data_IF_303351163355
#
_entry.id   IF_303351163355
#
_cell.length_a   1.000
_cell.length_b   1.000
_cell.length_c   1.000
_cell.angle_alpha   90.00
_cell.angle_beta   90.00
_cell.angle_gamma   90.00
#
_symmetry.space_group_name_H-M   'P 1'
#
loop_
_entity.id
_entity.type
_entity.pdbx_description
1 polymer ?
#
# COMPACT_ATOMS: atom_id res chain seq x y z
N UNK A 1 -14.78 -2.27 -12.61
CA UNK A 1 -13.74 -2.00 -11.31
C UNK A 1 -12.33 -2.80 -11.70
N UNK A 2 -12.62 -4.37 -11.50
CA UNK A 2 -11.48 -5.00 -11.84
C UNK A 2 -10.55 -5.19 -13.23
N UNK A 3 -12.09 -5.06 -14.47
CA UNK A 3 -11.46 -4.94 -15.29
C UNK A 3 -10.66 -3.67 -15.92
N UNK A 4 -10.54 -2.59 -15.28
CA UNK A 4 -10.47 -1.07 -15.47
C UNK A 4 -8.71 -1.00 -15.01
N UNK A 5 -8.53 -1.46 -13.78
CA UNK A 5 -7.50 -1.29 -13.39
C UNK A 5 -6.26 -2.33 -13.92
N UNK A 6 -6.67 -3.44 -14.97
CA UNK A 6 -5.89 -4.50 -15.81
C UNK A 6 -5.75 -3.40 -16.72
N UNK A 7 -6.42 -3.02 -17.29
CA UNK A 7 -6.21 -2.28 -18.63
C UNK A 7 -5.33 -0.60 -17.99
N UNK A 8 -5.54 -0.08 -16.96
CA UNK A 8 -4.42 0.98 -16.18
C UNK A 8 -2.69 0.17 -15.95
N UNK A 9 -3.15 -0.89 -15.46
CA UNK A 9 -1.19 -1.32 -15.26
C UNK A 9 -0.85 -1.52 -16.65
N UNK A 10 -1.71 -2.48 -17.60
CA UNK A 10 -1.17 -2.49 -18.77
C UNK A 10 -0.82 -1.16 -19.86
N UNK A 11 -1.48 -0.18 -19.69
CA UNK A 11 -1.29 1.57 -20.25
C UNK A 11 0.06 2.09 -19.44
N UNK A 12 0.29 1.87 -18.09
CA UNK A 12 1.69 2.56 -17.25
C UNK A 12 2.37 1.66 -17.80
N UNK A 13 2.75 0.36 -18.19
CA UNK A 13 3.37 -0.76 -18.86
C UNK A 13 4.11 -0.25 -20.30
N UNK A 14 3.08 0.30 -20.98
CA UNK A 14 3.34 0.95 -22.10
C UNK A 14 4.17 2.45 -21.80
N UNK A 15 3.30 2.77 -20.49
CA UNK A 15 4.41 4.65 -20.67
C UNK A 15 5.76 4.24 -19.90
N UNK A 16 5.81 3.43 -19.41
CA UNK A 16 7.09 2.91 -18.86
C UNK A 16 8.15 2.59 -20.39
N UNK A 17 8.03 1.96 -20.95
CA UNK A 17 8.37 1.57 -22.05
C UNK A 17 8.79 2.80 -22.56
N UNK A 18 7.92 3.75 -23.15
CA UNK A 18 7.85 5.13 -24.06
C UNK A 18 8.79 6.02 -23.37
N UNK A 19 8.90 5.70 -21.62
CA UNK A 19 9.58 6.73 -20.70
C UNK A 19 11.01 7.15 -21.06
N UNK A 20 11.37 8.85 -21.00
CA UNK A 20 12.90 8.89 -21.67
C UNK A 20 13.31 8.57 -20.63
N UNK A 21 14.74 8.17 -20.72
CA UNK A 21 15.87 7.33 -19.79
C UNK A 21 16.41 8.27 -19.35
N UNK A 22 16.34 9.85 -19.85
CA UNK A 22 17.04 11.14 -18.32
C UNK A 22 16.29 10.98 -17.60
N UNK A 23 15.02 10.99 -17.61
CA UNK A 23 13.98 11.39 -16.44
C UNK A 23 13.89 10.05 -15.68
N UNK A 24 14.44 9.72 -14.62
CA UNK A 24 14.69 8.66 -13.72
C UNK A 24 13.31 8.84 -12.64
N UNK A 25 13.15 10.38 -12.61
CA UNK A 25 12.23 10.55 -11.68
C UNK A 25 10.63 10.64 -11.88
N UNK A 26 10.79 10.71 -13.51
CA UNK A 26 9.00 9.88 -13.82
C UNK A 26 9.11 9.08 -13.90
N UNK A 27 10.18 8.39 -14.42
CA UNK A 27 9.74 6.68 -14.32
C UNK A 27 9.81 6.22 -13.41
N UNK A 28 10.25 6.35 -11.71
CA UNK A 28 9.95 5.59 -10.79
C UNK A 28 7.96 6.20 -10.22
N UNK A 29 7.95 7.10 -10.19
CA UNK A 29 6.28 7.32 -10.38
C UNK A 29 5.31 6.53 -11.55
N UNK A 30 5.84 6.61 -12.62
CA UNK A 30 5.00 5.55 -13.28
C UNK A 30 5.36 4.37 -13.09
N UNK A 31 6.49 3.53 -12.22
CA UNK A 31 6.66 2.47 -11.69
C UNK A 31 5.46 2.37 -10.93
N UNK A 32 5.16 3.51 -9.76
CA UNK A 32 4.63 3.21 -8.76
C UNK A 32 2.95 3.43 -8.77
N UNK A 33 2.38 3.73 -10.19
CA UNK A 33 1.63 3.90 -10.12
C UNK A 33 1.39 2.67 -10.88
N UNK A 34 1.96 2.01 -11.57
CA UNK A 34 1.95 0.26 -12.51
C UNK A 34 1.68 -0.64 -11.47
N UNK A 35 2.53 -0.41 -10.09
CA UNK A 35 2.29 -1.14 -9.28
C UNK A 35 1.62 -1.49 -8.16
N UNK A 36 0.50 -0.26 -7.74
CA UNK A 36 -0.13 0.33 -7.72
C UNK A 36 -1.84 -0.85 -8.68
N UNK A 37 -1.61 -0.18 -9.50
CA UNK A 37 -2.73 -0.76 -10.67
C UNK A 37 -2.50 -2.59 -10.55
N UNK A 38 -1.56 -2.84 -10.38
CA UNK A 38 -1.38 -4.74 -10.09
C UNK A 38 -1.65 -4.78 -8.87
N UNK A 39 -1.68 -4.13 -8.06
CA UNK A 39 -2.72 -4.75 -6.62
C UNK A 39 -3.97 -4.49 -6.56
N UNK A 40 -4.59 -3.48 -6.97
CA UNK A 40 -5.91 -3.30 -7.50
C UNK A 40 -6.46 -3.95 -8.79
N UNK A 41 -5.91 -4.90 -9.30
CA UNK A 41 -6.03 -5.83 -10.38
C UNK A 41 -6.61 -7.06 -9.70
N UNK A 42 -6.03 -7.33 -8.70
CA UNK A 42 -5.58 -8.96 -8.47
C UNK A 42 -4.25 -9.59 -7.55
N UNK A 43 -3.06 -8.50 -8.72
CA UNK A 43 -1.69 -9.01 -8.55
C UNK A 43 -1.39 -9.04 -7.29
N UNK A 44 -2.12 -8.96 -5.77
CA UNK A 44 -1.43 -8.46 -4.83
C UNK A 44 -0.05 -8.19 -4.28
N UNK A 45 0.39 -9.44 -4.36
CA UNK A 45 2.17 -9.77 -3.79
C UNK A 45 2.56 -9.08 -4.49
N UNK A 46 3.06 -9.27 -6.31
CA UNK A 46 3.66 -8.71 -7.18
C UNK A 46 3.42 -6.92 -6.98
N UNK A 47 2.06 -6.81 -6.96
CA UNK A 47 1.91 -5.41 -6.72
C UNK A 47 2.77 -4.30 -5.34
N UNK A 48 2.53 -5.22 -4.27
CA UNK A 48 3.35 -5.05 -2.85
C UNK A 48 4.63 -4.95 -3.55
N UNK A 49 5.46 -5.91 -3.97
CA UNK A 49 6.79 -6.29 -3.97
C UNK A 49 7.20 -4.75 -4.83
N UNK A 50 6.49 -4.53 -6.17
CA UNK A 50 7.41 -3.83 -6.90
C UNK A 50 6.91 -2.08 -6.27
N UNK A 51 5.90 -2.29 -5.46
CA UNK A 51 5.98 -0.68 -4.59
C UNK A 51 6.90 -0.15 -3.93
N UNK A 52 7.53 -1.61 -3.17
CA UNK A 52 8.66 -1.41 -2.57
C UNK A 52 10.21 -1.60 -2.52
N UNK A 53 9.97 -1.87 -4.45
CA UNK A 53 11.65 -1.26 -4.80
C UNK A 53 10.96 0.03 -5.37
N UNK A 54 10.08 0.08 -5.50
CA UNK A 54 10.26 2.29 -5.88
C UNK A 54 10.57 2.82 -4.40
N UNK A 55 9.93 2.14 -3.19
CA UNK A 55 10.57 2.69 -2.14
C UNK A 55 11.74 2.73 -1.57
N UNK A 56 12.50 1.75 -1.79
CA UNK A 56 13.96 1.27 -1.77
C UNK A 56 14.72 2.64 -3.07
N UNK A 57 14.17 2.70 -3.62
CA UNK A 57 15.06 3.39 -4.80
C UNK A 57 14.92 5.08 -4.02
N UNK A 58 13.61 5.61 -3.79
CA UNK A 58 13.05 6.91 -3.59
C UNK A 58 13.32 7.14 -2.21
N UNK A 59 14.08 6.42 -1.10
CA UNK A 59 13.73 6.83 0.13
C UNK A 59 14.80 8.17 0.39
N UNK A 60 15.67 7.98 -0.23
CA UNK A 60 16.51 9.35 -0.34
C UNK A 60 16.84 10.06 -1.15
N UNK A 61 16.44 9.95 -2.23
CA UNK A 61 16.02 10.68 -3.45
C UNK A 61 14.98 11.69 -3.74
N UNK A 62 13.58 11.33 -3.36
CA UNK A 62 12.33 11.83 -3.43
C UNK A 62 11.30 11.47 -1.87
N UNK A 63 11.71 12.43 -1.02
CA UNK A 63 10.61 12.01 -0.15
C UNK A 63 9.28 12.26 -0.57
N UNK A 64 8.76 12.93 -1.08
CA UNK A 64 7.28 12.78 -1.74
C UNK A 64 6.75 11.31 -2.41
N UNK A 65 7.36 11.27 -3.06
CA UNK A 65 7.75 9.25 -3.81
C UNK A 65 7.51 8.63 -2.79
N UNK A 66 8.16 8.46 -1.43
CA UNK A 66 8.46 8.24 -0.64
C UNK A 66 8.01 7.89 0.36
N UNK A 67 6.76 9.05 0.39
CA UNK A 67 5.69 8.71 1.55
C UNK A 67 4.31 8.25 0.32
N UNK A 68 4.25 8.99 -0.58
CA UNK A 68 3.53 7.85 -1.59
C UNK A 68 3.54 6.36 -1.18
N UNK A 69 4.64 6.13 -1.92
CA UNK A 69 4.98 4.42 -1.63
C UNK A 69 4.87 4.06 -0.68
N UNK A 70 5.31 4.57 0.53
CA UNK A 70 5.05 3.87 2.05
C UNK A 70 3.34 4.14 2.69
N UNK A 71 2.46 5.07 1.68
CA UNK A 71 1.15 4.67 2.14
C UNK A 71 0.39 4.05 1.22
N UNK A 72 0.96 3.63 -0.02
CA UNK A 72 0.11 2.51 -1.04
C UNK A 72 0.55 1.27 -0.27
N UNK A 73 1.71 1.19 -0.07
CA UNK A 73 2.25 0.02 0.63
C UNK A 73 1.55 -0.72 2.22
N UNK A 74 1.04 0.11 2.98
CA UNK A 74 0.69 0.10 4.28
C UNK A 74 -0.72 -0.90 3.66
N UNK A 75 -1.49 0.74 2.94
CA UNK A 75 -2.73 0.31 2.53
C UNK A 75 -3.03 -1.25 1.94
N UNK A 76 -1.85 -1.61 1.02
CA UNK A 76 -2.23 -2.92 0.71
C UNK A 76 -2.02 -3.72 1.16
N UNK A 77 -1.33 -3.61 1.91
CA UNK A 77 -0.64 -4.86 2.99
C UNK A 77 -2.18 -4.67 4.21
N UNK A 78 -2.75 -4.14 4.27
CA UNK A 78 -3.64 -3.52 5.54
C UNK A 78 -5.05 -4.63 4.77
N UNK A 79 -5.08 -4.17 3.59
CA UNK A 79 -6.54 -4.56 2.75
C UNK A 79 -6.18 -6.74 2.46
N UNK A 80 -4.84 -6.88 2.35
CA UNK A 80 -4.30 -7.94 2.04
C UNK A 80 -4.32 -8.93 3.09
N UNK A 81 -3.65 -8.31 4.37
CA UNK A 81 -4.08 -9.21 5.66
C UNK A 81 -5.55 -9.03 6.15
N UNK A 82 -6.77 -8.48 5.61
CA UNK A 82 -8.54 -8.42 5.90
C UNK A 82 -8.26 -9.95 5.05
N UNK A 83 -8.26 -9.98 3.81
CA UNK A 83 -8.61 -10.49 3.01
C UNK A 83 -7.61 -12.25 3.48
N UNK A 84 -6.28 -12.48 3.74
CA UNK A 84 -5.78 -13.39 4.54
C UNK A 84 -6.80 -14.03 5.26
N UNK A 85 -7.02 -13.01 6.38
CA UNK A 85 -7.76 -13.12 7.44
C UNK A 85 -9.42 -13.92 7.08
N UNK A 86 -10.15 -13.46 6.52
CA UNK A 86 -11.02 -14.06 6.01
C UNK A 86 -10.88 -15.40 5.42
N UNK A 87 -10.45 -15.39 4.69
CA UNK A 87 -9.85 -16.98 4.03
C UNK A 87 -9.36 -17.83 5.13
N UNK A 88 -9.06 -17.59 6.69
CA UNK A 88 -8.96 -18.49 7.45
C UNK A 88 -7.06 -19.11 7.51
N UNK A 89 -6.70 -18.05 7.06
CA UNK A 89 -5.02 -17.74 7.35
C UNK A 89 -4.55 -17.97 8.53
N UNK A 90 -3.63 -18.64 8.96
CA UNK A 90 -3.29 -18.72 10.25
C UNK A 90 -2.43 -17.29 10.81
N UNK A 91 -2.45 -17.21 12.01
CA UNK A 91 -1.64 -15.96 12.24
C UNK A 91 -0.15 -15.99 11.93
N UNK A 92 0.40 -16.80 12.05
CA UNK A 92 2.18 -16.78 11.33
C UNK A 92 2.32 -16.44 9.97
N UNK A 93 0.58 -16.39 9.28
CA UNK A 93 0.61 -15.90 7.77
C UNK A 93 0.52 -13.94 7.65
N UNK A 94 -0.59 -14.21 8.29
CA UNK A 94 -1.19 -12.64 8.41
C UNK A 94 -0.49 -11.76 9.59
N UNK A 95 -0.24 -12.26 10.53
CA UNK A 95 0.36 -11.06 11.61
C UNK A 95 1.88 -10.41 11.27
N UNK A 96 3.00 -10.81 10.09
CA UNK A 96 3.21 -10.48 9.67
C UNK A 96 3.51 -9.35 8.95
N UNK A 97 2.35 -9.12 7.44
CA UNK A 97 1.78 -8.37 7.00
C UNK A 97 0.98 -7.24 7.45
N UNK A 98 0.28 -7.52 8.82
CA UNK A 98 -0.35 -6.56 9.59
C UNK A 98 0.56 -5.35 9.94
N UNK A 99 1.98 -6.50 10.58
CA UNK A 99 3.11 -5.62 10.98
C UNK A 99 3.71 -5.05 10.37
N UNK A 100 3.81 -5.33 9.04
CA UNK A 100 4.51 -3.98 8.35
C UNK A 100 3.35 -2.79 7.94
N UNK A 101 2.00 -2.93 7.51
CA UNK A 101 1.55 -2.10 7.56
C UNK A 101 1.26 -1.49 8.65
N UNK A 102 1.41 -1.33 9.91
CA UNK A 102 1.39 -0.70 11.15
C UNK A 102 2.82 -0.24 10.98
N UNK A 103 3.71 -0.66 11.04
CA UNK A 103 4.90 0.24 10.87
C UNK A 103 5.07 0.94 9.64
N UNK A 104 4.75 0.82 8.54
CA UNK A 104 4.58 1.84 7.70
C UNK A 104 3.81 3.01 7.37
N UNK A 105 2.41 3.01 8.02
CA UNK A 105 1.63 4.33 9.06
C UNK A 105 2.24 4.51 10.45
N UNK A 106 2.90 3.79 11.01
CA UNK A 106 3.27 4.50 11.93
C UNK A 106 4.67 5.56 11.52
N UNK A 107 5.28 5.48 10.52
CA UNK A 107 6.67 6.11 10.19
C UNK A 107 5.65 7.11 9.55
N UNK A 108 4.93 6.93 8.38
CA UNK A 108 4.31 8.33 8.27
C UNK A 108 3.21 9.18 9.31
N UNK A 109 2.84 8.72 9.88
CA UNK A 109 2.12 9.77 11.18
C UNK A 109 3.17 10.27 12.03
N UNK A 110 4.33 9.75 12.29
CA UNK A 110 5.49 10.40 13.12
C UNK A 110 6.01 11.50 12.34
N UNK A 111 6.25 11.09 10.41
CA UNK A 111 6.78 12.26 9.89
C UNK A 111 5.37 13.48 9.65
N UNK A 112 4.34 12.95 9.10
CA UNK A 112 3.57 14.09 9.46
C UNK A 112 3.32 14.78 10.41
N UNK A 113 3.13 14.41 11.47
CA UNK A 113 3.01 14.85 12.98
C UNK A 113 4.84 16.34 12.92
N UNK A 114 5.99 15.78 13.00
CA UNK A 114 7.11 16.60 12.35
C UNK A 114 6.79 17.33 11.79
N UNK A 115 6.14 17.73 10.63
CA UNK A 115 5.94 18.31 9.56
C UNK A 115 4.99 18.99 9.49
N UNK A 116 3.68 18.88 11.32
CA UNK A 116 2.81 19.69 11.11
C UNK A 116 1.25 19.64 10.52
N UNK A 117 1.60 18.69 9.73
CA UNK A 117 0.71 18.10 8.23
C UNK A 117 -0.62 17.95 8.98
N UNK A 118 -1.71 18.18 7.65
CA UNK A 118 -3.11 18.55 8.50
C UNK A 118 -3.71 16.49 8.21
N UNK A 119 -2.93 15.80 7.59
CA UNK A 119 -2.56 14.47 7.43
C UNK A 119 -2.78 13.35 8.88
N UNK A 120 -2.30 14.16 9.69
CA UNK A 120 -1.50 13.56 11.36
C UNK A 120 -2.66 12.63 11.74
N UNK A 121 -3.56 13.25 12.13
CA UNK A 121 -4.72 12.40 12.39
C UNK A 121 -5.04 11.40 11.91
N UNK A 122 -5.19 11.49 10.75
CA UNK A 122 -6.04 10.09 9.82
C UNK A 122 -4.54 9.16 9.76
N UNK A 123 -3.49 9.62 9.81
CA UNK A 123 -2.53 8.27 9.60
C UNK A 123 -2.59 7.61 11.27
N UNK A 124 -2.83 8.48 11.86
CA UNK A 124 -2.42 7.73 13.66
C UNK A 124 -4.06 6.95 13.86
N UNK A 125 -5.18 7.19 12.88
CA UNK A 125 -6.34 6.35 12.81
C UNK A 125 -5.67 5.28 12.19
N UNK A 126 -5.26 5.36 10.78
CA UNK A 126 -4.80 4.39 10.12
C UNK A 126 -3.85 3.52 10.90
N UNK A 127 -2.92 3.83 12.01
CA UNK A 127 -2.01 2.89 12.94
C UNK A 127 -2.72 2.07 13.51
N UNK A 128 -4.29 2.65 14.27
CA UNK A 128 -5.48 1.84 15.10
C UNK A 128 -6.21 0.93 14.35
N UNK A 129 -6.37 1.28 13.10
CA UNK A 129 -7.37 0.99 12.48
C UNK A 129 -6.49 -0.67 11.96
N UNK A 130 -4.89 -0.76 11.93
CA UNK A 130 -4.29 -1.67 12.24
C UNK A 130 -4.03 -3.10 12.96
N UNK A 131 -4.49 -2.21 14.40
CA UNK A 131 -4.24 -3.05 15.55
C UNK A 131 -5.67 -3.47 15.88
N UNK A 132 -6.95 -2.74 15.63
CA UNK A 132 -8.19 -3.42 15.40
C UNK A 132 -8.09 -4.32 14.34
N UNK A 133 -7.77 -4.65 13.39
CA UNK A 133 -7.58 -5.89 12.58
C UNK A 133 -6.79 -6.89 13.21
N UNK A 134 -5.81 -6.37 13.94
CA UNK A 134 -4.52 -7.79 14.66
C UNK A 134 -5.38 -8.26 16.00
N UNK A 135 -6.49 -7.73 16.48
CA UNK A 135 -7.11 -7.87 17.16
C UNK A 135 -8.67 -8.69 17.86
N UNK A 136 -9.23 -7.82 16.68
CA UNK A 136 -10.47 -8.38 16.21
C UNK A 136 -10.22 -10.16 16.05
N UNK A 137 -11.16 -11.05 16.11
CA UNK A 137 -11.90 -11.98 16.17
C UNK A 137 -12.14 -12.56 14.67
N UNK A 138 -11.85 -13.71 13.96
CA UNK A 138 -12.76 -14.22 13.12
C UNK A 138 -13.95 -13.50 12.58
N UNK A 139 -15.34 -13.97 13.85
CA UNK A 139 -16.44 -14.08 13.43
C UNK A 139 -16.74 -12.03 14.15
N UNK A 140 -16.40 -11.30 14.04
CA UNK A 140 -16.07 -9.92 14.39
C UNK A 140 -15.92 -9.33 13.26
N UNK A 141 -14.66 -9.61 12.61
CA UNK A 141 -14.42 -9.18 10.95
C UNK A 141 -15.14 -9.99 9.83
N UNK A 142 -15.66 -10.72 10.10
CA UNK A 142 -16.55 -11.63 8.87
C UNK A 142 -18.18 -10.37 9.16
N UNK A 143 -18.39 -10.08 10.18
CA UNK A 143 -19.72 -8.92 10.49
C UNK A 143 -19.31 -7.46 10.35
N UNK A 144 -18.20 -7.53 10.03
CA UNK A 144 -17.98 -6.09 9.12
C UNK A 144 -18.16 -5.77 7.52
N UNK A 145 -18.56 -4.52 7.16
CA UNK A 145 -18.51 -4.24 5.88
C UNK A 145 -17.03 -4.35 5.15
N UNK A 146 -16.86 -5.14 4.03
CA UNK A 146 -15.94 -5.20 3.44
C UNK A 146 -14.75 -3.30 3.57
N UNK A 147 -13.88 -3.42 4.22
CA UNK A 147 -13.30 -2.10 4.01
C UNK A 147 -12.96 -1.04 2.72
N UNK A 148 -13.74 0.09 2.45
CA UNK A 148 -14.16 0.80 1.36
C UNK A 148 -12.74 0.74 0.19
N UNK A 149 -13.18 0.50 -1.41
CA UNK A 149 -12.00 0.55 -2.51
C UNK A 149 -11.09 1.89 -1.57
N UNK A 150 -9.90 1.92 -2.25
CA UNK A 150 -8.74 2.41 -2.08
C UNK A 150 -9.12 3.27 -3.07
#
# INVERSE_FOLDING_TARGET
EGKDWKLAAELFGQAIGEAPSDSPESNRWLRLRASHAEFMSGNTWNGISGMEEVLAEAKEADPALARDARARIATAQYFATWKLRLEGAKPEVWKPEAEKARQHFRLLAEDAEARGAAETEDLKKNVESVIWLERMDLAELQSLPLPGAC
#
